data_IF_696551233566
#
_entry.id   IF_696551233566
#
_cell.length_a   1.000
_cell.length_b   1.000
_cell.length_c   1.000
_cell.angle_alpha   90.00
_cell.angle_beta   90.00
_cell.angle_gamma   90.00
#
_symmetry.space_group_name_H-M   'P 1'
#
loop_
_entity.id
_entity.type
_entity.pdbx_description
1 polymer ?
#
# COMPACT_ATOMS: atom_id res chain seq x y z
N UNK A 1 -4.73 17.95 11.00
CA UNK A 1 -4.35 16.62 10.84
C UNK A 1 -3.77 16.88 9.48
N UNK A 2 -2.38 16.56 8.83
CA UNK A 2 -2.16 16.59 7.33
C UNK A 2 -2.81 16.04 6.58
N UNK A 3 -3.56 16.14 5.27
CA UNK A 3 -4.52 15.08 4.30
C UNK A 3 -3.63 15.48 2.91
N UNK A 4 -3.34 14.08 2.95
CA UNK A 4 -2.46 13.38 1.19
C UNK A 4 -3.06 14.08 0.31
N UNK A 5 -2.65 14.13 -0.64
CA UNK A 5 -2.96 14.43 -1.86
C UNK A 5 -2.89 13.91 -3.01
N UNK A 6 -3.88 14.05 -3.83
CA UNK A 6 -3.53 12.53 -5.02
C UNK A 6 -1.81 12.72 -6.35
N UNK A 7 -1.49 14.12 -5.90
CA UNK A 7 -0.20 14.46 -6.90
C UNK A 7 0.97 13.61 -5.81
N UNK A 8 0.90 13.46 -4.46
CA UNK A 8 1.49 13.20 -3.70
C UNK A 8 1.74 11.28 -3.82
N UNK A 9 0.82 10.72 -4.44
CA UNK A 9 0.47 9.06 -4.74
C UNK A 9 2.39 8.82 -5.21
N UNK A 10 2.50 9.19 -6.13
CA UNK A 10 3.74 8.43 -6.66
C UNK A 10 4.68 8.49 -5.50
N UNK A 11 4.69 9.64 -4.96
CA UNK A 11 6.01 9.58 -3.83
C UNK A 11 6.30 9.13 -2.60
N UNK A 12 4.77 9.02 -2.38
CA UNK A 12 4.27 7.87 -0.86
C UNK A 12 4.69 6.63 -1.54
N UNK A 13 4.40 6.23 -2.83
CA UNK A 13 4.48 4.86 -2.66
C UNK A 13 5.56 4.46 -3.24
N UNK A 14 6.75 4.85 -3.72
CA UNK A 14 8.34 4.90 -3.44
C UNK A 14 8.80 4.71 -2.18
N UNK A 15 8.11 6.02 -1.10
CA UNK A 15 9.02 5.83 -0.30
C UNK A 15 8.49 4.38 0.88
N UNK A 16 7.50 4.15 0.32
CA UNK A 16 6.68 2.39 1.45
C UNK A 16 8.05 1.59 0.65
N UNK A 17 8.52 1.82 -0.88
CA UNK A 17 9.15 1.26 -1.10
C UNK A 17 10.43 0.56 -0.80
N UNK A 18 11.15 1.83 -0.34
CA UNK A 18 11.94 2.28 0.00
C UNK A 18 12.54 1.64 1.20
N UNK A 19 11.28 2.11 2.32
CA UNK A 19 11.41 1.11 3.48
C UNK A 19 11.29 0.19 3.33
N UNK A 20 11.60 -0.89 2.23
CA UNK A 20 11.86 -2.28 2.03
C UNK A 20 10.02 -3.19 2.32
N UNK A 21 9.21 -2.43 2.38
CA UNK A 21 7.43 -2.58 2.25
C UNK A 21 6.86 -2.67 0.85
N UNK A 22 6.84 -4.14 0.55
CA UNK A 22 5.77 -4.43 -0.20
C UNK A 22 4.35 -3.29 0.17
N UNK A 23 3.84 -2.94 -1.51
CA UNK A 23 2.90 -2.50 -1.63
C UNK A 23 1.98 -2.47 -2.95
N UNK A 24 0.53 -2.94 -2.75
CA UNK A 24 0.06 -3.74 -3.84
C UNK A 24 -1.22 -3.63 -4.32
N UNK A 25 -2.16 -3.50 -4.90
CA UNK A 25 -3.66 -3.26 -5.11
C UNK A 25 -3.95 -4.56 -4.78
N UNK A 26 -5.24 -4.62 -4.36
CA UNK A 26 -5.75 -6.44 -4.13
C UNK A 26 -7.33 -5.66 -5.25
N UNK A 27 -7.56 -6.45 -5.65
CA UNK A 27 -8.80 -6.68 -6.75
C UNK A 27 -9.16 -5.24 -6.80
N UNK A 28 -10.56 -4.71 -6.69
CA UNK A 28 -11.57 -3.28 -6.63
C UNK A 28 -11.62 -3.02 -5.33
N UNK A 29 -10.85 -3.88 -4.49
CA UNK A 29 -11.17 -3.13 -3.02
C UNK A 29 -10.28 -2.23 -1.99
N UNK A 30 -8.85 -2.35 -3.07
CA UNK A 30 -7.91 -1.07 -2.68
C UNK A 30 -6.53 -1.50 -2.66
N UNK A 31 -5.86 -1.12 -1.89
CA UNK A 31 -4.23 -1.70 -1.56
C UNK A 31 -3.99 -1.92 0.07
N UNK A 32 -2.86 -2.73 0.02
CA UNK A 32 -2.22 -3.40 0.95
C UNK A 32 -0.96 -2.95 1.50
N UNK A 33 -0.24 -3.04 2.35
CA UNK A 33 1.03 -3.25 3.03
C UNK A 33 1.25 -4.90 3.06
N UNK A 34 1.89 -5.44 1.81
CA UNK A 34 2.07 -6.82 2.33
C UNK A 34 3.36 -7.02 2.94
N UNK A 35 2.85 -7.34 4.34
CA UNK A 35 3.21 -7.35 5.84
C UNK A 35 3.46 -9.10 6.21
N UNK A 36 2.39 -9.92 5.11
CA UNK A 36 2.11 -11.03 5.77
C UNK A 36 3.44 -12.00 5.33
N UNK A 37 4.79 -12.00 4.97
CA UNK A 37 6.04 -12.47 4.47
C UNK A 37 6.89 -12.01 5.76
N UNK A 38 6.77 -11.54 6.37
CA UNK A 38 7.29 -10.90 7.46
C UNK A 38 7.41 -11.23 8.61
N UNK A 39 8.65 -11.61 8.83
CA UNK A 39 9.13 -12.36 10.56
C UNK A 39 8.95 -10.91 11.22
N UNK A 40 8.78 -11.41 12.89
CA UNK A 40 8.78 -10.77 13.87
C UNK A 40 9.67 -9.28 14.00
N UNK A 41 11.10 -10.06 13.88
CA UNK A 41 12.18 -8.95 13.66
C UNK A 41 11.94 -7.86 12.06
N UNK A 42 11.39 -8.08 11.06
CA UNK A 42 11.29 -7.33 9.74
C UNK A 42 10.74 -6.56 10.27
N UNK A 43 8.86 -6.86 10.73
CA UNK A 43 7.64 -5.90 11.50
C UNK A 43 8.66 -4.96 11.93
N UNK A 44 8.92 -5.39 13.56
CA UNK A 44 9.80 -4.11 13.72
C UNK A 44 10.67 -3.65 13.30
N UNK A 45 11.45 -3.89 12.18
CA UNK A 45 12.05 -2.60 11.51
C UNK A 45 11.24 -1.52 10.78
N UNK A 46 10.53 -2.63 10.16
CA UNK A 46 9.52 -1.65 9.05
C UNK A 46 8.37 -0.84 9.87
N UNK A 47 7.66 -0.82 10.72
CA UNK A 47 6.73 -0.31 11.39
C UNK A 47 6.95 0.86 11.27
N UNK A 48 8.23 1.46 12.10
CA UNK A 48 8.31 2.94 12.44
C UNK A 48 8.32 3.56 11.47
N UNK A 49 9.25 3.17 10.10
CA UNK A 49 9.30 3.57 9.09
C UNK A 49 8.15 4.36 8.37
N UNK A 50 7.40 2.97 8.51
CA UNK A 50 5.57 3.10 8.13
C UNK A 50 4.87 4.32 8.65
N UNK A 51 5.03 4.31 10.01
CA UNK A 51 4.45 5.64 10.85
C UNK A 51 4.73 7.08 10.63
N UNK A 52 6.31 6.78 10.19
CA UNK A 52 7.23 8.20 9.77
C UNK A 52 6.40 8.66 8.29
N UNK A 53 6.30 7.84 7.36
CA UNK A 53 5.85 7.85 5.92
C UNK A 53 4.36 8.32 6.40
N UNK A 54 3.53 7.68 7.23
CA UNK A 54 2.21 8.10 7.34
C UNK A 54 1.80 9.93 7.89
N UNK A 55 3.12 9.65 8.74
CA UNK A 55 3.02 11.53 9.29
C UNK A 55 3.35 12.66 8.11
N UNK A 56 4.65 11.88 7.46
CA UNK A 56 5.13 13.08 6.15
C UNK A 56 3.69 13.22 5.50
N UNK A 57 3.03 12.16 4.75
CA UNK A 57 2.02 12.45 3.92
C UNK A 57 0.62 13.10 4.23
N UNK A 58 0.29 11.96 5.95
CA UNK A 58 -0.99 12.35 6.33
C UNK A 58 -2.24 11.51 6.02
N UNK A 59 -3.12 11.62 6.36
CA UNK A 59 -4.70 11.28 6.34
C UNK A 59 -4.67 11.01 4.70
N UNK A 60 -4.78 9.35 4.27
CA UNK A 60 -5.23 9.33 2.97
C UNK A 60 -6.21 8.18 2.74
N UNK A 61 -7.27 7.48 3.24
CA UNK A 61 -8.24 6.55 3.52
C UNK A 61 -9.18 7.52 2.06
N UNK A 62 -9.49 8.79 2.02
CA UNK A 62 -9.84 9.00 1.11
C UNK A 62 -9.57 8.92 -0.32
N UNK A 63 -8.38 8.75 -0.50
CA UNK A 63 -7.55 8.04 -1.46
C UNK A 63 -6.88 6.65 -2.20
N UNK A 64 -7.96 5.76 -1.14
CA UNK A 64 -7.63 4.63 -1.41
C UNK A 64 -8.18 3.81 -2.71
N UNK A 65 -8.94 4.50 -3.50
CA UNK A 65 -8.95 4.17 -4.85
C UNK A 65 -8.07 4.63 -5.96
N UNK A 66 -7.60 5.98 -6.19
CA UNK A 66 -6.89 6.77 -6.48
C UNK A 66 -5.26 5.60 -6.53
N UNK A 67 -4.80 5.97 -4.96
CA UNK A 67 -3.36 4.99 -4.97
C UNK A 67 -3.66 3.19 -5.57
N UNK A 68 -4.67 2.74 -5.46
CA UNK A 68 -4.86 1.24 -5.88
C UNK A 68 -4.94 1.43 -7.28
N UNK A 69 -5.45 2.41 -8.09
CA UNK A 69 -5.21 2.97 -9.57
C UNK A 69 -3.88 2.76 -9.99
N UNK A 70 -3.03 3.90 -9.19
CA UNK A 70 -1.36 4.08 -9.63
C UNK A 70 -1.10 2.90 -9.38
N UNK A 71 -0.97 1.99 -8.57
CA UNK A 71 -0.36 0.75 -8.21
C UNK A 71 -0.56 -0.19 -9.29
N UNK A 72 -1.65 -0.17 -9.80
CA UNK A 72 -1.98 -0.88 -11.07
C UNK A 72 -1.57 -0.59 -12.24
N UNK A 73 -1.37 1.01 -12.63
CA UNK A 73 -0.41 1.58 -13.51
C UNK A 73 1.03 1.26 -13.41
N UNK A 74 1.36 0.84 -12.51
CA UNK A 74 3.11 0.43 -12.46
C UNK A 74 3.14 -1.27 -12.28
N UNK A 75 2.13 -1.84 -12.41
CA UNK A 75 2.24 -3.53 -12.49
C UNK A 75 2.29 -4.18 -10.81
N UNK A 76 1.61 -3.19 -9.80
CA UNK A 76 1.88 -3.50 -8.52
C UNK A 76 0.62 -3.59 -7.71
N UNK A 77 -0.03 -5.44 -8.51
CA UNK A 77 -1.49 -5.15 -8.21
C UNK A 77 -1.41 -7.33 -8.04
N UNK A 78 -2.15 -7.34 -7.32
CA UNK A 78 -2.49 -9.11 -7.35
C UNK A 78 -4.27 -9.25 -7.72
N UNK A 79 -4.52 -9.74 -8.66
CA UNK A 79 -5.39 -9.97 -9.55
C UNK A 79 -6.00 -11.39 -8.60
N UNK A 80 -7.07 -10.97 -7.97
CA UNK A 80 -8.09 -12.42 -6.59
C UNK A 80 -8.57 -12.70 -8.17
N UNK A 81 -8.97 -13.77 -7.90
CA UNK A 81 -9.42 -14.69 -9.44
C UNK A 81 -10.78 -15.04 -8.51
N UNK A 82 -12.43 -14.99 -8.64
CA UNK A 82 -13.45 -15.54 -7.72
C UNK A 82 -13.08 -17.03 -7.85
N UNK A 83 -13.24 -17.06 -6.52
CA UNK A 83 -12.65 -19.00 -6.47
C UNK A 83 -14.47 -18.87 -7.16
N UNK A 84 -14.48 -19.91 -7.71
CA UNK A 84 -15.88 -20.20 -8.56
C UNK A 84 -15.72 -21.32 -7.85
N UNK A 85 -16.70 -21.65 -6.34
CA UNK A 85 -16.51 -22.68 -5.56
C UNK A 85 -17.43 -23.44 -6.47
N UNK A 86 -17.22 -24.51 -7.17
CA UNK A 86 -17.79 -25.94 -8.09
C UNK A 86 -17.54 -26.62 -6.95
N UNK A 87 -18.06 -27.00 -5.59
CA UNK A 87 -18.17 -28.41 -4.66
C UNK A 87 -19.55 -28.63 -4.87
#
# INVERSE_FOLDING_TARGET
MKTMQEKDIPAFVQAVVDAGCKICAIGNLGYVFGDADFTPAQRRAVEPQLRRIAEIYGERDHLMNEIAVYLRSIGRHVEVEPKTGIS
#
